data_IF_471952677700
#
_entry.id   IF_471952677700
#
_cell.length_a   1.000
_cell.length_b   1.000
_cell.length_c   1.000
_cell.angle_alpha   90.00
_cell.angle_beta   90.00
_cell.angle_gamma   90.00
#
_symmetry.space_group_name_H-M   'P 1'
#
loop_
_entity.id
_entity.type
_entity.pdbx_description
1 polymer ?
#
# COMPACT_ATOMS: atom_id res chain seq x y z
N UNK A 1 -21.78 6.06 -4.17
CA UNK A 1 -19.76 6.20 -3.61
C UNK A 1 -19.87 5.18 -2.10
N UNK A 2 -19.25 3.65 -2.21
CA UNK A 2 -19.25 3.11 -0.86
C UNK A 2 -17.79 3.37 -0.33
N UNK A 3 -17.96 3.83 0.90
CA UNK A 3 -16.58 4.21 1.70
C UNK A 3 -16.08 2.42 2.76
N UNK A 4 -15.45 1.72 2.36
CA UNK A 4 -14.88 1.19 3.54
C UNK A 4 -13.77 1.58 4.32
N UNK A 5 -14.74 1.16 5.69
CA UNK A 5 -13.65 1.37 7.24
C UNK A 5 -12.13 0.70 7.35
N UNK A 6 -12.16 -0.45 6.48
CA UNK A 6 -10.89 -1.11 6.14
C UNK A 6 -10.87 -2.28 5.31
N UNK A 7 -9.84 -3.41 5.44
CA UNK A 7 -9.94 -4.36 4.86
C UNK A 7 -10.01 -5.44 5.57
N UNK A 8 -10.17 -5.20 6.67
CA UNK A 8 -10.11 -6.45 7.25
C UNK A 8 -11.48 -7.56 7.51
N UNK A 9 -12.74 -7.27 6.82
CA UNK A 9 -13.83 -8.20 6.98
C UNK A 9 -13.91 -8.37 5.27
N UNK A 10 -12.79 -8.27 4.57
CA UNK A 10 -12.47 -8.18 3.21
C UNK A 10 -11.83 -9.68 2.66
N UNK A 11 -12.18 -10.77 1.81
CA UNK A 11 -11.86 -11.75 1.67
C UNK A 11 -11.10 -12.01 0.21
N UNK A 12 -12.05 -11.02 -0.64
CA UNK A 12 -11.69 -10.48 -1.84
C UNK A 12 -11.67 -9.28 -2.56
N UNK A 13 -11.49 -9.10 -3.62
CA UNK A 13 -11.74 -8.14 -4.08
C UNK A 13 -12.73 -7.89 -5.66
N UNK A 14 -13.19 -9.17 -5.83
CA UNK A 14 -14.12 -9.55 -7.17
C UNK A 14 -14.85 -8.57 -8.09
N UNK A 15 -15.65 -7.68 -6.99
CA UNK A 15 -15.87 -6.05 -7.72
C UNK A 15 -14.94 -4.69 -7.86
N UNK A 16 -14.04 -5.28 -7.84
CA UNK A 16 -12.96 -3.96 -8.11
C UNK A 16 -12.16 -4.27 -9.18
N UNK A 17 -12.28 -3.02 -9.93
CA UNK A 17 -11.47 -2.93 -11.75
C UNK A 17 -10.33 -2.94 -11.17
N UNK A 18 -9.59 -1.51 -10.61
CA UNK A 18 -8.43 -1.06 -10.64
C UNK A 18 -8.74 -0.71 -9.31
N UNK A 19 -7.12 -0.67 -8.55
CA UNK A 19 -6.60 -0.41 -7.28
C UNK A 19 -5.69 0.95 -7.44
N UNK A 20 -5.61 1.85 -6.88
CA UNK A 20 -4.64 3.12 -6.48
C UNK A 20 -4.22 2.55 -4.79
N UNK A 21 -2.78 2.56 -4.14
CA UNK A 21 -2.47 2.43 -3.19
C UNK A 21 -1.80 3.35 -2.78
N UNK A 22 -1.98 4.78 -2.46
CA UNK A 22 -1.32 5.62 -2.16
C UNK A 22 -0.84 6.00 -0.34
N UNK A 23 -1.30 4.44 0.35
CA UNK A 23 -1.33 4.39 1.46
C UNK A 23 0.25 4.34 2.54
N UNK A 24 0.50 5.19 3.78
CA UNK A 24 1.63 5.09 4.21
C UNK A 24 2.19 6.36 4.87
N UNK A 25 2.92 5.78 5.95
CA UNK A 25 2.96 6.80 7.10
C UNK A 25 4.08 7.72 6.45
N UNK A 26 3.71 9.15 7.10
CA UNK A 26 4.72 10.74 6.34
C UNK A 26 5.98 10.24 6.33
N UNK A 27 6.61 10.83 5.81
CA UNK A 27 8.48 10.78 5.72
C UNK A 27 8.55 12.01 5.80
N UNK A 28 8.14 13.38 6.20
CA UNK A 28 8.54 14.68 6.18
C UNK A 28 8.44 15.10 7.76
N UNK A 29 7.47 14.46 8.64
CA UNK A 29 7.29 15.39 9.94
C UNK A 29 7.89 14.50 11.00
N UNK A 30 8.88 13.63 11.05
CA UNK A 30 9.55 13.49 12.30
C UNK A 30 11.04 13.01 11.71
N UNK A 31 11.68 12.92 12.82
CA UNK A 31 13.27 12.56 13.26
C UNK A 31 13.39 11.38 12.74
N UNK A 32 14.13 10.92 11.81
CA UNK A 32 15.18 10.03 11.54
C UNK A 32 15.72 8.98 12.27
N UNK A 33 15.00 8.01 12.88
CA UNK A 33 15.32 6.99 13.80
C UNK A 33 15.20 5.54 13.14
N UNK A 34 15.94 4.42 14.18
CA UNK A 34 15.65 3.50 13.84
C UNK A 34 14.22 2.99 13.77
N UNK A 35 13.98 3.04 14.81
CA UNK A 35 11.93 2.88 15.10
C UNK A 35 11.34 3.65 13.57
N UNK A 36 11.82 5.14 13.45
CA UNK A 36 10.68 5.60 12.29
C UNK A 36 10.74 4.89 11.13
N UNK A 37 12.04 4.94 10.58
CA UNK A 37 12.75 3.70 9.46
C UNK A 37 11.63 2.65 9.29
N UNK A 38 11.61 1.97 10.31
CA UNK A 38 11.28 0.52 10.29
C UNK A 38 9.57 1.09 10.24
N UNK A 39 8.96 2.31 11.11
CA UNK A 39 7.48 2.29 10.98
C UNK A 39 7.07 2.86 9.18
N UNK A 40 8.14 3.64 8.58
CA UNK A 40 7.73 3.99 6.94
C UNK A 40 7.81 2.54 6.61
N UNK A 41 8.94 1.69 6.85
CA UNK A 41 8.76 0.65 5.92
C UNK A 41 7.35 0.32 5.70
N UNK A 42 7.16 -0.84 7.23
CA UNK A 42 5.66 -1.38 7.63
C UNK A 42 4.49 -0.75 7.03
N UNK A 43 4.20 0.52 7.23
CA UNK A 43 2.98 1.08 7.05
C UNK A 43 2.62 1.08 5.24
N UNK A 44 3.86 0.88 4.56
CA UNK A 44 3.74 0.52 3.20
C UNK A 44 3.67 -0.84 2.83
N UNK A 45 5.13 -2.15 3.57
CA UNK A 45 4.61 -2.97 2.77
C UNK A 45 3.49 -3.80 3.54
N UNK A 46 3.08 -3.46 4.86
CA UNK A 46 1.47 -4.53 5.18
C UNK A 46 0.48 -4.09 4.32
N UNK A 47 0.90 -2.89 4.49
CA UNK A 47 -0.62 -2.55 3.21
C UNK A 47 -0.62 -3.36 1.96
N UNK A 48 0.60 -2.83 1.49
CA UNK A 48 0.63 -3.76 -0.23
C UNK A 48 0.18 -5.23 -0.10
N UNK A 49 1.45 -5.75 1.11
CA UNK A 49 0.71 -7.09 1.28
C UNK A 49 -0.41 -7.75 1.13
N UNK A 50 -1.27 -6.93 2.13
CA UNK A 50 -2.50 -6.95 2.49
C UNK A 50 -3.46 -7.16 1.05
N UNK A 51 -3.39 -5.98 -0.06
CA UNK A 51 -4.01 -6.04 -1.11
C UNK A 51 -3.65 -7.17 -1.90
N UNK A 52 -2.02 -7.33 -1.97
CA UNK A 52 -2.09 -8.61 -2.91
C UNK A 52 -2.47 -9.84 -2.23
N UNK A 53 -2.68 -10.12 -1.24
CA UNK A 53 -3.17 -11.29 -1.09
C UNK A 53 -4.82 -11.21 -1.30
N UNK A 54 -5.21 -10.09 -1.37
CA UNK A 54 -6.87 -10.08 -1.57
C UNK A 54 -7.16 -10.45 -2.69
N UNK A 55 -6.15 -9.80 -3.71
CA UNK A 55 -6.34 -10.29 -5.28
C UNK A 55 -5.72 -11.40 -5.72
N UNK A 56 -5.05 -12.10 -5.06
CA UNK A 56 -4.86 -13.37 -4.94
C UNK A 56 -5.86 -14.64 -4.69
N UNK A 57 -6.59 -14.03 -3.48
CA UNK A 57 -7.83 -14.86 -3.23
C UNK A 57 -9.21 -14.13 -4.51
N UNK A 58 -9.15 -13.53 -5.16
CA UNK A 58 -10.02 -13.57 -6.02
C UNK A 58 -10.33 -13.86 -6.68
N UNK A 59 -11.25 -14.44 -7.74
CA UNK A 59 -11.56 -15.51 -8.59
C UNK A 59 -11.68 -14.36 -9.78
N UNK A 60 -12.26 -13.00 -9.73
CA UNK A 60 -12.29 -12.10 -10.93
C UNK A 60 -11.29 -11.16 -10.41
N UNK A 61 -9.70 -10.97 -10.00
CA UNK A 61 -9.02 -10.48 -9.81
C UNK A 61 -9.20 -8.47 -9.89
N UNK A 62 -8.56 -7.36 -9.69
CA UNK A 62 -8.35 -6.25 -10.52
C UNK A 62 -7.36 -6.38 -11.48
N UNK A 63 -7.89 -5.72 -12.48
CA UNK A 63 -6.86 -6.04 -13.26
C UNK A 63 -5.48 -4.93 -13.69
N UNK A 64 -5.74 -4.01 -12.32
CA UNK A 64 -4.47 -3.36 -12.31
C UNK A 64 -4.23 -2.92 -10.68
N UNK A 65 -3.21 -3.06 -10.23
CA UNK A 65 -2.67 -2.35 -9.11
C UNK A 65 -1.70 -1.02 -9.24
N UNK A 66 -1.44 0.20 -8.84
CA UNK A 66 -0.91 1.64 -9.03
C UNK A 66 -0.62 1.83 -7.71
N UNK A 67 0.73 1.51 -7.30
CA UNK A 67 1.09 1.52 -5.49
C UNK A 67 2.53 2.81 -6.17
N UNK A 68 1.78 3.81 -4.91
CA UNK A 68 3.00 4.84 -4.89
C UNK A 68 4.51 4.83 -4.62
N UNK A 69 5.58 5.02 -5.18
CA UNK A 69 6.83 5.30 -4.43
C UNK A 69 7.60 6.41 -4.67
N UNK A 70 8.67 6.38 -4.46
CA UNK A 70 9.66 7.33 -4.54
C UNK A 70 10.66 7.34 -5.31
N UNK A 71 11.51 8.41 -5.60
CA UNK A 71 12.79 8.72 -6.41
C UNK A 71 14.04 8.43 -5.20
N UNK A 72 13.63 8.57 -4.42
CA UNK A 72 14.66 8.22 -3.11
C UNK A 72 15.09 6.67 -3.63
N UNK A 73 14.52 5.87 -4.20
CA UNK A 73 14.90 4.47 -4.60
C UNK A 73 16.05 4.56 -5.79
N UNK A 74 16.78 5.33 -5.93
CA UNK A 74 17.31 5.25 -7.17
C UNK A 74 18.65 6.00 -6.51
N UNK A 75 18.81 6.49 -5.09
CA UNK A 75 19.65 7.26 -4.51
C UNK A 75 19.61 8.75 -5.21
N UNK A 76 20.97 9.24 -4.68
CA UNK A 76 21.06 10.77 -4.48
C UNK A 76 22.09 10.66 -6.58
N UNK A 77 21.07 11.40 -7.24
CA UNK A 77 21.51 11.21 -8.68
C UNK A 77 21.61 12.47 -9.38
N UNK A 78 22.04 13.42 -8.33
CA UNK A 78 22.52 15.31 -8.46
C UNK A 78 23.27 15.48 -7.65
#
# INVERSE_FOLDING_TARGET
>A
MTLWKGLAEREHLNEIDAIINLAGEPIADKRWTSQQKERLCQSRWAITQKLVDLIHASATPPSVLISGSATGYYGDSG
#
